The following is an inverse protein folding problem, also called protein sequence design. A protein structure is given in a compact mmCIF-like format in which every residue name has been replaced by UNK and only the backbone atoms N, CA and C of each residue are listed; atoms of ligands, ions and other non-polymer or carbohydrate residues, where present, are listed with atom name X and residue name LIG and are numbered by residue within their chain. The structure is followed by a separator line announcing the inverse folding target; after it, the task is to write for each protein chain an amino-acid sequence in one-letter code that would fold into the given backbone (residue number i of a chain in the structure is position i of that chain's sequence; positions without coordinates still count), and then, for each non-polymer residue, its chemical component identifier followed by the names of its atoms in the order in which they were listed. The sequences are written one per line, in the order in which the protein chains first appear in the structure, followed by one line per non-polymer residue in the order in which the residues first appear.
data_IF_819368023375
#
_entry.id   IF_819368023375
#
_cell.length_a   1.000
_cell.length_b   1.000
_cell.length_c   1.000
_cell.angle_alpha   90.00
_cell.angle_beta   90.00
_cell.angle_gamma   90.00
#
_symmetry.space_group_name_H-M   'P 1'
#
loop_
_entity.id
_entity.type
_entity.pdbx_description
1 polymer ?
#
# COMPACT_ATOMS: atom_id res chain seq x y z
N UNK A 1 44.20 42.07 2.49
CA UNK A 1 42.47 43.09 3.50
C UNK A 1 41.26 42.56 2.04
N UNK A 2 41.04 43.16 0.62
CA UNK A 2 40.46 43.14 0.16
C UNK A 2 40.09 41.73 -0.46
N UNK A 3 40.78 41.06 -0.73
CA UNK A 3 40.70 39.47 -0.92
C UNK A 3 39.65 38.45 -0.20
N UNK A 4 39.69 38.78 1.03
CA UNK A 4 39.34 38.16 2.12
C UNK A 4 37.84 38.96 2.24
N UNK A 5 37.79 39.76 1.90
CA UNK A 5 36.18 40.50 2.02
C UNK A 5 35.52 39.72 0.65
N UNK A 6 36.10 39.70 -0.36
CA UNK A 6 35.63 39.09 -1.67
C UNK A 6 34.91 37.40 -1.35
N UNK A 7 36.10 37.17 -0.99
CA UNK A 7 35.47 35.88 -0.85
C UNK A 7 34.42 35.50 0.25
N UNK A 8 34.46 36.37 1.48
CA UNK A 8 33.37 35.91 2.43
C UNK A 8 32.02 36.14 1.44
N UNK A 9 32.16 37.43 0.76
CA UNK A 9 30.66 37.91 0.06
C UNK A 9 30.53 36.58 -0.73
N UNK A 10 31.40 35.55 -1.61
CA UNK A 10 30.95 35.15 -2.39
C UNK A 10 30.11 33.87 -1.73
N UNK A 11 31.20 33.51 -0.73
CA UNK A 11 30.75 32.40 0.51
C UNK A 11 29.59 32.53 1.33
N UNK A 12 29.02 33.95 1.28
CA UNK A 12 27.56 34.24 2.14
C UNK A 12 26.55 34.22 0.64
N UNK A 13 26.82 34.93 -0.22
CA UNK A 13 25.52 34.25 -1.17
C UNK A 13 25.43 33.10 -2.00
N UNK A 14 26.35 32.06 -1.89
CA UNK A 14 26.66 30.71 -2.14
C UNK A 14 25.39 30.27 -1.13
N UNK A 15 25.88 30.81 0.58
CA UNK A 15 25.13 29.77 1.35
C UNK A 15 23.47 30.35 1.58
N UNK A 16 23.28 31.86 1.04
CA UNK A 16 22.09 31.98 1.01
C UNK A 16 20.93 31.68 -0.15
N UNK A 17 22.10 30.82 -1.34
CA UNK A 17 21.21 30.29 -2.26
C UNK A 17 20.90 28.78 -1.60
N UNK A 18 21.71 28.37 -1.12
CA UNK A 18 21.62 27.12 -0.33
C UNK A 18 20.83 26.69 0.39
N UNK A 19 20.57 27.96 1.85
CA UNK A 19 18.95 27.99 2.73
C UNK A 19 18.32 28.43 1.69
N UNK A 20 17.94 28.93 0.77
CA UNK A 20 16.62 29.08 -0.40
C UNK A 20 15.98 27.39 -0.95
N UNK A 21 17.11 26.89 -1.29
CA UNK A 21 16.80 25.40 -1.95
C UNK A 21 16.31 24.58 -0.78
N UNK A 22 17.32 24.41 0.22
CA UNK A 22 16.46 23.58 1.33
C UNK A 22 15.44 24.26 2.20
N UNK A 23 15.09 25.60 1.70
CA UNK A 23 13.93 25.59 1.96
C UNK A 23 12.84 25.38 1.14
N UNK A 24 12.77 25.61 -0.13
CA UNK A 24 12.10 24.74 -1.18
C UNK A 24 12.02 23.55 -1.32
N UNK A 25 13.26 22.82 -1.15
CA UNK A 25 12.90 20.99 -1.03
C UNK A 25 11.94 21.14 0.67
N UNK A 26 12.45 21.50 1.61
CA UNK A 26 11.13 21.45 2.60
C UNK A 26 10.05 21.58 2.19
N UNK A 27 9.50 23.15 1.67
CA UNK A 27 8.44 23.24 1.36
C UNK A 27 7.49 21.94 0.23
N UNK A 28 8.18 21.64 -0.51
CA UNK A 28 7.79 20.87 -1.18
C UNK A 28 7.33 20.08 -0.91
N UNK A 29 8.28 18.75 0.04
CA UNK A 29 8.30 17.69 0.67
C UNK A 29 6.83 17.38 1.35
N UNK A 30 6.93 18.76 2.52
CA UNK A 30 5.73 19.36 2.71
C UNK A 30 3.97 19.62 2.84
N UNK A 31 4.08 20.22 1.31
CA UNK A 31 3.04 19.89 0.65
C UNK A 31 2.56 18.88 0.07
N UNK A 32 3.61 17.75 -0.20
CA UNK A 32 3.09 16.57 -0.81
C UNK A 32 2.69 15.39 0.81
N UNK A 33 3.00 15.79 1.70
CA UNK A 33 2.86 15.60 2.72
C UNK A 33 1.33 15.16 3.40
N UNK A 34 0.91 16.81 3.39
CA UNK A 34 -0.28 17.47 3.26
C UNK A 34 -1.79 17.07 2.42
N UNK A 35 -0.98 16.71 1.25
CA UNK A 35 -1.76 16.43 -0.12
C UNK A 35 -1.86 14.98 0.52
N UNK A 36 -1.32 14.38 0.65
CA UNK A 36 -1.43 12.61 1.08
C UNK A 36 -2.27 12.41 2.36
N UNK A 37 -2.15 13.65 3.07
CA UNK A 37 -2.72 13.24 4.18
C UNK A 37 -4.58 13.87 3.97
N UNK A 38 -4.50 14.48 3.41
CA UNK A 38 -5.94 15.11 3.03
C UNK A 38 -6.88 14.09 1.61
N UNK A 39 -5.72 13.25 1.61
CA UNK A 39 -6.30 12.69 0.13
C UNK A 39 -6.76 11.28 0.79
N UNK A 40 -6.06 10.78 1.79
CA UNK A 40 -6.03 9.60 2.76
C UNK A 40 -7.58 9.57 3.49
N UNK A 41 -8.41 10.57 3.83
CA UNK A 41 -9.88 10.77 4.10
C UNK A 41 -10.72 10.36 3.21
N UNK A 42 -10.23 10.35 1.75
CA UNK A 42 -11.53 10.69 0.47
C UNK A 42 -11.47 8.71 0.15
N UNK A 43 -12.85 8.81 0.48
CA UNK A 43 -13.43 7.03 0.35
C UNK A 43 -14.42 7.54 -1.22
N UNK A 44 -13.24 6.56 -2.37
CA UNK A 44 -13.49 6.75 -3.47
C UNK A 44 -14.10 5.57 -3.87
N UNK A 45 -14.49 4.17 -3.03
CA UNK A 45 -15.27 3.09 -3.30
C UNK A 45 -16.00 3.05 -4.42
N UNK A 46 -16.04 2.52 -5.32
CA UNK A 46 -17.03 2.17 -5.88
C UNK A 46 -17.83 1.16 -6.51
N UNK A 47 -18.80 0.83 -7.12
CA UNK A 47 -19.51 -0.59 -7.84
C UNK A 47 -18.71 -1.36 -8.59
N UNK A 48 -17.88 -2.50 -8.13
CA UNK A 48 -17.48 -3.22 -8.88
C UNK A 48 -17.37 -4.90 -9.44
N UNK A 49 -17.48 -5.45 -10.12
CA UNK A 49 -17.89 -6.51 -10.36
C UNK A 49 -16.78 -7.63 -8.99
N UNK A 50 -15.75 -7.12 -8.86
CA UNK A 50 -14.93 -8.29 -8.13
C UNK A 50 -13.79 -6.82 -7.16
N UNK A 51 -13.30 -7.55 -5.98
CA UNK A 51 -12.19 -7.00 -5.29
C UNK A 51 -11.02 -7.84 -5.50
N UNK A 52 -10.13 -7.33 -5.84
CA UNK A 52 -9.14 -8.14 -5.90
C UNK A 52 -7.92 -7.88 -4.49
N UNK A 53 -8.03 -9.29 -3.51
CA UNK A 53 -6.75 -8.88 -2.57
C UNK A 53 -5.59 -9.22 -2.81
N UNK A 54 -4.38 -8.01 -3.20
CA UNK A 54 -3.17 -8.90 -3.28
C UNK A 54 -2.26 -9.43 -2.26
N UNK A 55 -1.89 -10.34 -1.95
CA UNK A 55 -1.13 -10.89 -1.66
C UNK A 55 0.04 -10.38 -0.52
N UNK A 56 -0.29 -10.75 0.96
CA UNK A 56 1.02 -10.08 1.80
C UNK A 56 1.02 -11.51 2.59
N UNK A 57 2.45 -11.92 2.56
CA UNK A 57 2.89 -13.43 2.99
C UNK A 57 1.91 -13.92 5.08
N UNK A 58 1.75 -15.14 4.63
CA UNK A 58 1.48 -15.71 6.05
C UNK A 58 2.20 -16.03 6.57
N UNK A 59 2.08 -16.40 7.87
CA UNK A 59 3.07 -17.02 9.02
C UNK A 59 2.01 -18.35 10.16
N UNK A 60 2.91 -18.66 9.94
CA UNK A 60 2.15 -20.36 11.01
C UNK A 60 0.98 -20.43 10.14
N UNK A 61 0.86 -20.50 9.08
CA UNK A 61 -0.44 -21.08 8.33
C UNK A 61 -1.55 -20.06 8.57
N UNK A 62 -1.52 -18.83 9.03
CA UNK A 62 -2.05 -17.57 8.85
C UNK A 62 -1.95 -16.41 8.50
N UNK A 63 -2.36 -15.69 7.87
CA UNK A 63 -2.52 -14.63 7.60
C UNK A 63 -2.11 -13.30 8.05
N UNK A 64 -0.67 -12.58 7.56
CA UNK A 64 -0.22 -11.60 8.56
C UNK A 64 -0.81 -10.55 8.55
N UNK A 65 -0.77 -9.68 9.86
CA UNK A 65 -1.93 -8.51 10.21
C UNK A 65 -1.80 -7.42 8.68
N UNK A 66 -1.48 -7.53 8.51
CA UNK A 66 -1.49 -6.57 7.35
C UNK A 66 -2.23 -7.38 5.78
N UNK A 67 -2.07 -8.71 6.04
CA UNK A 67 -3.04 -9.27 4.63
C UNK A 67 -4.44 -9.35 5.84
N UNK A 68 -4.58 -9.39 6.86
CA UNK A 68 -5.60 -9.54 7.99
C UNK A 68 -6.51 -8.08 7.41
N UNK A 69 -5.81 -6.94 7.24
CA UNK A 69 -6.05 -5.74 7.22
C UNK A 69 -7.34 -5.57 5.64
N UNK A 70 -6.02 -5.82 4.77
CA UNK A 70 -6.72 -5.74 3.17
C UNK A 70 -7.58 -6.71 2.90
N UNK A 71 -7.65 -8.04 3.76
CA UNK A 71 -9.09 -9.22 3.38
C UNK A 71 -10.25 -8.39 4.02
N UNK A 72 -10.16 -7.34 5.24
CA UNK A 72 -11.06 -6.94 6.22
C UNK A 72 -11.84 -5.90 5.22
N UNK A 73 -10.84 -5.22 4.78
CA UNK A 73 -10.97 -3.90 3.87
C UNK A 73 -12.40 -4.65 2.70
N UNK A 74 -11.53 -5.70 2.04
CA UNK A 74 -12.36 -6.43 0.77
C UNK A 74 -13.66 -6.86 1.61
N UNK A 75 -13.76 -7.69 2.51
CA UNK A 75 -14.59 -7.99 3.05
C UNK A 75 -15.94 -6.69 3.51
N UNK A 76 -15.33 -5.38 4.16
CA UNK A 76 -16.11 -4.60 3.93
C UNK A 76 -17.14 -4.09 2.56
N UNK A 77 -16.13 -3.63 1.43
CA UNK A 77 -16.70 -3.91 0.20
C UNK A 77 -18.01 -5.12 0.12
N UNK A 78 -17.85 -6.20 0.11
CA UNK A 78 -18.46 -7.25 -0.23
C UNK A 78 -19.66 -6.70 0.47
N UNK A 79 -19.58 -6.12 2.04
CA UNK A 79 -20.73 -6.30 2.74
C UNK A 79 -21.72 -4.97 2.37
N UNK A 80 -21.06 -4.03 1.67
CA UNK A 80 -21.89 -2.76 1.18
C UNK A 80 -22.18 -3.24 -0.38
N UNK A 81 -22.08 -4.42 -0.28
CA UNK A 81 -23.17 -5.34 -1.88
C UNK A 81 -21.89 -3.74 -3.06
N UNK A 82 -20.70 -3.55 -2.59
CA UNK A 82 -19.80 -2.85 -3.67
C UNK A 82 -18.92 -3.56 -4.68
N UNK A 83 -19.05 -4.75 -4.11
CA UNK A 83 -18.62 -6.09 -4.83
C UNK A 83 -19.30 -7.29 -5.26
N UNK A 84 -19.33 -8.22 -5.77
CA UNK A 84 -19.88 -9.11 -6.07
C UNK A 84 -19.19 -10.49 -5.21
N UNK A 85 -17.89 -10.15 -5.70
CA UNK A 85 -16.68 -11.67 -5.20
C UNK A 85 -15.50 -10.99 -5.02
N UNK A 86 -14.88 -11.71 -3.87
CA UNK A 86 -13.60 -11.57 -3.24
C UNK A 86 -12.56 -12.26 -4.46
N UNK A 87 -11.13 -11.94 -5.04
CA UNK A 87 -10.31 -12.85 -5.15
C UNK A 87 -9.05 -12.85 -4.66
N UNK A 88 -8.65 -13.68 -3.43
CA UNK A 88 -7.66 -13.55 -3.10
C UNK A 88 -6.58 -13.94 -3.61
N UNK A 89 -5.07 -13.47 -3.92
CA UNK A 89 -3.89 -13.58 -4.51
C UNK A 89 -2.81 -14.21 -3.32
N UNK A 90 -1.54 -15.10 -3.84
CA UNK A 90 -0.61 -15.05 -3.32
C UNK A 90 -0.32 -16.71 -3.38
N UNK A 91 0.58 -16.93 -3.82
CA UNK A 91 1.65 -18.07 -3.90
C UNK A 91 1.82 -18.89 -2.84
N UNK A 92 2.64 -19.77 -3.12
CA UNK A 92 3.34 -20.76 -1.64
C UNK A 92 4.96 -19.48 -0.98
N UNK A 93 4.69 -19.70 0.26
CA UNK A 93 5.52 -18.96 0.52
C UNK A 93 6.64 -20.06 1.30
N UNK A 94 7.57 -19.67 1.57
CA UNK A 94 8.93 -20.93 1.63
C UNK A 94 8.81 -21.68 2.40
N UNK A 95 8.66 -22.89 1.74
CA UNK A 95 8.28 -23.88 3.44
C UNK A 95 6.90 -23.75 3.37
N UNK A 96 6.02 -22.97 3.56
CA UNK A 96 4.73 -23.02 3.50
C UNK A 96 4.14 -24.44 2.54
N UNK A 97 3.30 -25.37 2.96
CA UNK A 97 2.13 -26.13 2.11
C UNK A 97 1.22 -26.07 1.32
N UNK A 98 0.40 -24.74 2.03
CA UNK A 98 -0.48 -24.06 1.86
C UNK A 98 -0.28 -22.77 1.02
N UNK A 99 -0.73 -21.94 -0.09
CA UNK A 99 -0.68 -20.94 -0.51
C UNK A 99 -1.08 -19.62 0.32
N UNK A 100 -0.64 -18.60 0.62
CA UNK A 100 -0.72 -17.28 1.04
C UNK A 100 -2.56 -17.27 0.36
N UNK A 101 -2.67 -17.07 -1.09
CA UNK A 101 -4.11 -17.01 -1.21
C UNK A 101 -5.06 -17.55 -0.61
N UNK A 102 -4.73 -19.57 -0.96
CA UNK A 102 -5.72 -19.99 0.36
C UNK A 102 -5.78 -19.85 1.61
N UNK A 103 -4.86 -19.07 2.40
CA UNK A 103 -5.15 -18.79 3.66
C UNK A 103 -5.99 -17.52 4.09
N UNK A 104 -5.50 -16.92 2.87
CA UNK A 104 -6.80 -15.25 2.90
C UNK A 104 -8.07 -16.05 2.35
N UNK A 105 -8.06 -16.88 1.49
CA UNK A 105 -9.59 -17.45 1.43
C UNK A 105 -10.18 -18.14 2.43
N UNK A 106 -9.32 -18.61 3.66
CA UNK A 106 -10.17 -19.29 4.92
C UNK A 106 -10.18 -18.57 5.77
N UNK A 107 -9.57 -17.03 5.76
CA UNK A 107 -10.00 -15.98 6.91
C UNK A 107 -11.02 -14.99 6.51
N UNK A 108 -10.86 -14.98 4.86
CA UNK A 108 -12.77 -13.98 4.31
C UNK A 108 -13.67 -15.13 4.92
N UNK A 109 -13.89 -16.13 4.46
CA UNK A 109 -14.64 -17.51 4.71
C UNK A 109 -15.24 -16.87 6.47
N UNK A 110 -14.30 -17.14 7.20
CA UNK A 110 -14.27 -16.92 8.81
C UNK A 110 -15.14 -15.58 9.04
N UNK A 111 -14.97 -14.90 8.17
CA UNK A 111 -15.45 -12.92 8.24
C UNK A 111 -17.31 -12.64 7.93
N UNK A 112 -17.66 -13.93 7.46
CA UNK A 112 -18.69 -14.65 6.91
C UNK A 112 -19.19 -14.59 5.12
N UNK A 113 -18.00 -13.89 4.58
CA UNK A 113 -18.09 -14.09 2.96
C UNK A 113 -18.53 -15.69 2.42
N UNK A 114 -19.58 -16.01 2.30
CA UNK A 114 -19.85 -17.43 1.00
C UNK A 114 -18.22 -18.20 0.39
N UNK A 115 -18.12 -19.50 0.82
CA UNK A 115 -17.41 -19.72 -0.38
C UNK A 115 -17.03 -19.81 -1.41
N UNK A 116 -18.41 -19.87 -2.22
CA UNK A 116 -18.81 -19.87 -3.68
C UNK A 116 -18.57 -18.30 -4.30
N UNK A 117 -18.39 -16.94 -3.01
CA UNK A 117 -17.87 -15.84 -3.80
C UNK A 117 -16.53 -15.46 -3.54
N UNK A 118 -15.46 -16.53 -3.29
CA UNK A 118 -14.38 -16.14 -2.57
C UNK A 118 -13.72 -16.79 -4.01
N UNK A 119 -12.76 -16.29 -5.04
CA UNK A 119 -11.90 -17.23 -5.84
C UNK A 119 -10.38 -16.96 -5.56
N UNK A 120 -9.59 -17.90 -5.56
CA UNK A 120 -8.53 -17.86 -4.94
C UNK A 120 -7.38 -17.76 -6.65
N UNK A 121 -6.45 -17.25 -6.50
CA UNK A 121 -4.93 -16.95 -7.48
C UNK A 121 -3.53 -17.55 -6.38
N UNK A 122 -3.34 -18.60 -6.97
CA UNK A 122 -1.94 -19.24 -6.02
C UNK A 122 -0.54 -19.51 -6.88
N UNK A 123 -0.33 -19.35 -8.05
CA UNK A 123 0.19 -19.32 -9.02
C UNK A 123 1.40 -18.52 -9.20
N UNK A 124 0.63 -16.83 -8.79
CA UNK A 124 1.84 -15.72 -8.95
C UNK A 124 2.75 -16.10 -7.79
N UNK A 125 4.11 -15.48 -7.87
CA UNK A 125 5.24 -15.74 -7.04
C UNK A 125 5.55 -14.34 -7.09
N UNK A 126 5.33 -13.18 -7.63
CA UNK A 126 5.77 -11.61 -7.75
C UNK A 126 4.38 -10.72 -7.76
N UNK A 127 4.45 -9.85 -7.45
CA UNK A 127 2.97 -8.32 -7.35
C UNK A 127 2.85 -8.64 -8.75
N UNK A 128 3.49 -8.42 -10.13
CA UNK A 128 3.41 -8.12 -10.90
C UNK A 128 2.73 -9.38 -11.89
N UNK A 129 2.78 -10.56 -11.13
CA UNK A 129 1.76 -11.54 -11.48
C UNK A 129 0.38 -11.80 -10.66
N UNK A 130 0.16 -11.21 -9.65
CA UNK A 130 -0.96 -10.99 -9.42
C UNK A 130 -2.17 -10.15 -9.53
N UNK A 131 -2.17 -9.36 -11.12
CA UNK A 131 -2.98 -8.18 -11.62
C UNK A 131 -3.21 -9.12 -13.22
#
# INVERSE_FOLDING_TARGET
MFFVEELLSITMKLLKKLIILIALVIVYVFSNAVSIYIYSFKDEARTADVAIVLGASTYNGHASPVYQERINHAVVLYNKHLVKKIITTGGYGKGNPVSDAYNAKLYAISQGVPEDDILTEDQSTVTLENL
#
